data_IF_920299028656
#
_entry.id   IF_920299028656
#
_cell.length_a   1.000
_cell.length_b   1.000
_cell.length_c   1.000
_cell.angle_alpha   90.00
_cell.angle_beta   90.00
_cell.angle_gamma   90.00
#
_symmetry.space_group_name_H-M   'P 1'
#
loop_
_entity.id
_entity.type
_entity.pdbx_description
1 polymer ?
#
# COMPACT_ATOMS: atom_id res chain seq x y z
N UNK A 1 18.50 -7.87 -12.10
CA UNK A 1 17.07 -8.03 -11.52
C UNK A 1 16.55 -6.90 -11.05
N UNK A 2 15.60 -6.42 -11.67
CA UNK A 2 14.71 -5.26 -11.53
C UNK A 2 14.32 -5.59 -10.37
N UNK A 3 14.83 -4.38 -8.81
CA UNK A 3 14.00 -4.09 -7.72
C UNK A 3 12.54 -3.57 -7.94
N UNK A 4 11.54 -4.27 -7.96
CA UNK A 4 10.28 -3.35 -8.41
C UNK A 4 9.64 -3.75 -7.05
N UNK A 5 8.63 -2.80 -6.75
CA UNK A 5 7.57 -2.46 -5.69
C UNK A 5 6.45 -2.65 -6.36
N UNK A 6 5.33 -3.57 -6.24
CA UNK A 6 3.92 -2.92 -6.61
C UNK A 6 3.03 -2.31 -5.64
N UNK A 7 2.63 -1.17 -6.20
CA UNK A 7 1.88 -0.06 -5.12
C UNK A 7 0.51 -0.63 -5.63
N UNK A 8 -0.29 -0.66 -4.47
CA UNK A 8 -1.67 -0.77 -4.06
C UNK A 8 -2.45 -0.02 -3.16
N UNK A 9 -3.29 0.56 -3.72
CA UNK A 9 -4.20 1.60 -3.00
C UNK A 9 -5.91 0.55 -2.42
N UNK A 10 -5.88 0.03 -0.96
CA UNK A 10 -6.64 -0.25 -0.23
C UNK A 10 -7.53 0.11 0.29
N UNK A 11 -8.74 -0.22 0.08
CA UNK A 11 -9.53 0.67 1.02
C UNK A 11 -10.28 -0.23 1.45
N UNK A 12 -10.71 -0.06 3.05
CA UNK A 12 -11.46 -0.65 4.08
C UNK A 12 -12.87 -0.02 3.92
N UNK A 13 -13.58 -1.23 4.03
CA UNK A 13 -15.07 -0.89 3.73
C UNK A 13 -15.26 -0.51 5.25
N UNK A 14 -16.01 0.70 5.32
CA UNK A 14 -16.36 1.18 6.31
C UNK A 14 -17.65 1.49 6.89
N UNK A 15 -17.92 1.76 8.05
CA UNK A 15 -19.15 1.86 9.19
C UNK A 15 -20.44 2.15 8.24
N UNK A 16 -21.48 0.77 7.90
CA UNK A 16 -22.08 1.03 6.45
C UNK A 16 -22.72 -0.22 5.81
N UNK A 17 -21.38 -0.77 5.62
CA UNK A 17 -21.79 -1.91 4.71
C UNK A 17 -21.93 -3.01 5.59
N UNK A 18 -23.21 -3.84 5.05
CA UNK A 18 -23.94 -5.13 6.28
C UNK A 18 -22.64 -6.27 6.13
N UNK A 19 -22.06 -6.18 7.43
CA UNK A 19 -21.94 -6.91 7.86
C UNK A 19 -22.20 -8.49 8.13
N UNK A 20 -21.73 -9.40 6.83
CA UNK A 20 -22.66 -10.84 7.41
C UNK A 20 -21.37 -11.30 8.03
N UNK A 21 -22.14 -11.63 9.05
CA UNK A 21 -22.26 -12.59 10.46
C UNK A 21 -21.30 -13.93 10.39
N UNK A 22 -20.76 -14.33 9.14
CA UNK A 22 -19.49 -14.88 9.96
C UNK A 22 -18.86 -14.64 8.13
N UNK A 23 -17.71 -14.78 9.04
CA UNK A 23 -16.09 -14.69 8.11
C UNK A 23 -15.55 -13.55 7.55
N UNK A 24 -14.07 -13.67 8.57
CA UNK A 24 -12.79 -13.22 7.47
C UNK A 24 -12.25 -11.48 7.70
N UNK A 25 -11.16 -11.15 8.25
CA UNK A 25 -10.30 -10.09 8.36
C UNK A 25 -11.62 -9.12 7.01
N UNK A 26 -11.00 -7.70 7.32
CA UNK A 26 -12.51 -6.70 6.74
C UNK A 26 -11.80 -7.02 5.32
N UNK A 27 -12.29 -7.47 4.19
CA UNK A 27 -12.36 -7.48 2.73
C UNK A 27 -11.85 -6.11 2.31
N UNK A 28 -10.58 -5.90 2.27
CA UNK A 28 -9.80 -4.46 2.00
C UNK A 28 -10.22 -4.61 0.07
N UNK A 29 -10.63 -3.95 -0.58
CA UNK A 29 -10.47 -4.02 -1.90
C UNK A 29 -9.15 -3.15 -1.79
N UNK A 30 -8.16 -3.52 -2.74
CA UNK A 30 -7.01 -3.05 -3.54
C UNK A 30 -7.46 -2.89 -4.90
N UNK A 31 -6.89 -1.91 -5.47
CA UNK A 31 -6.49 -1.33 -6.66
C UNK A 31 -5.24 -1.12 -6.77
N UNK A 32 -4.63 -1.70 -7.88
CA UNK A 32 -2.99 -1.52 -8.42
C UNK A 32 -2.84 -0.15 -9.28
N UNK A 33 -1.88 0.29 -8.37
CA UNK A 33 -1.62 1.54 -9.34
C UNK A 33 -0.44 1.61 -9.91
N UNK A 34 0.30 0.68 -10.17
CA UNK A 34 1.56 0.49 -10.95
C UNK A 34 2.59 0.19 -9.94
N UNK A 35 3.83 0.02 -11.04
CA UNK A 35 5.27 -0.59 -10.09
C UNK A 35 6.23 0.41 -10.08
N UNK A 36 6.63 0.90 -8.75
CA UNK A 36 8.18 1.82 -8.38
C UNK A 36 9.35 1.18 -8.20
N UNK A 37 10.59 1.53 -8.58
CA UNK A 37 11.60 1.11 -8.44
C UNK A 37 11.56 1.29 -6.78
N UNK A 38 12.09 0.22 -6.01
CA UNK A 38 12.37 0.23 -4.64
C UNK A 38 14.01 1.43 -4.56
N UNK A 39 14.69 1.86 -5.36
CA UNK A 39 15.75 2.59 -5.02
C UNK A 39 14.89 4.13 -5.08
N UNK A 40 13.71 4.63 -5.51
CA UNK A 40 13.19 5.33 -4.69
C UNK A 40 12.38 5.94 -3.75
N UNK A 41 12.20 4.63 -2.86
CA UNK A 41 11.88 4.57 -1.66
C UNK A 41 12.55 5.42 -0.38
N UNK A 42 12.14 6.19 0.23
CA UNK A 42 12.99 5.96 1.41
C UNK A 42 13.73 5.23 2.21
N UNK A 43 14.95 5.16 2.22
CA UNK A 43 15.76 3.90 3.10
C UNK A 43 15.15 3.03 4.15
N UNK A 44 14.47 3.78 4.85
CA UNK A 44 13.94 3.53 6.13
C UNK A 44 12.91 2.31 5.33
N UNK A 45 12.04 2.96 4.65
CA UNK A 45 10.88 2.03 4.07
C UNK A 45 11.16 1.16 3.09
N UNK A 46 12.39 1.17 2.63
CA UNK A 46 13.35 0.34 1.72
C UNK A 46 13.69 -0.70 2.90
N UNK A 47 14.76 -0.35 3.53
CA UNK A 47 14.99 -1.90 4.19
C UNK A 47 13.76 -2.11 5.06
N UNK A 48 12.65 -1.42 5.25
CA UNK A 48 11.32 -2.48 6.16
C UNK A 48 10.95 -3.35 4.77
N UNK A 49 10.72 -3.13 3.71
CA UNK A 49 9.79 -3.47 2.50
C UNK A 49 10.77 -4.65 2.33
N UNK A 50 12.49 -4.48 2.26
CA UNK A 50 13.58 -6.03 2.31
C UNK A 50 13.35 -6.62 2.81
N UNK A 51 12.88 -6.92 4.49
CA UNK A 51 12.53 -7.41 5.58
C UNK A 51 11.67 -8.43 5.09
N UNK A 52 10.35 -7.60 5.66
CA UNK A 52 8.88 -8.17 5.59
C UNK A 52 8.74 -8.45 4.27
N UNK A 53 9.16 -8.02 2.96
CA UNK A 53 8.02 -8.09 1.51
C UNK A 53 6.96 -7.64 1.51
N UNK A 54 6.68 -6.91 2.23
CA UNK A 54 5.41 -6.13 2.53
C UNK A 54 5.30 -4.84 3.40
N UNK A 55 5.00 -3.72 3.11
CA UNK A 55 4.36 -2.45 4.16
C UNK A 55 3.20 -1.92 3.70
N UNK A 56 2.01 -1.54 4.56
CA UNK A 56 1.40 -1.26 5.00
C UNK A 56 1.44 0.20 5.50
N UNK A 57 0.45 1.45 5.09
CA UNK A 57 1.20 2.45 5.30
C UNK A 57 -0.42 3.24 5.16
N UNK A 58 -1.01 4.33 6.44
CA UNK A 58 -2.14 4.92 6.52
C UNK A 58 -1.59 5.99 5.78
N UNK A 59 -0.45 6.67 6.16
CA UNK A 59 0.18 8.14 5.84
C UNK A 59 0.56 8.06 4.60
N UNK A 60 0.84 9.52 3.72
CA UNK A 60 1.66 9.35 2.89
C UNK A 60 2.05 11.04 2.62
N UNK A 61 3.44 11.04 3.24
CA UNK A 61 4.24 12.41 2.56
C UNK A 61 4.27 12.49 1.29
N UNK A 62 4.00 14.07 0.73
CA UNK A 62 3.90 14.30 -0.74
C UNK A 62 5.54 13.96 -1.46
N UNK A 63 6.59 13.56 -0.95
CA UNK A 63 7.70 12.92 -1.19
C UNK A 63 7.74 11.18 -1.94
N UNK A 64 7.01 10.64 -0.96
CA UNK A 64 6.08 9.15 -1.42
C UNK A 64 5.40 9.19 -2.44
N UNK A 65 4.48 9.51 -1.79
CA UNK A 65 3.14 10.07 -2.89
C UNK A 65 3.82 10.18 -4.78
N UNK A 66 4.71 11.23 -4.31
CA UNK A 66 5.19 11.55 -5.93
C UNK A 66 6.03 10.11 -6.66
N UNK A 67 7.00 9.56 -5.35
CA UNK A 67 7.74 8.45 -5.54
C UNK A 67 6.90 7.12 -6.05
N UNK A 68 5.86 6.95 -5.70
CA UNK A 68 4.87 5.57 -5.99
C UNK A 68 3.91 6.45 -6.62
N UNK A 69 3.98 7.64 -7.41
CA UNK A 69 2.57 7.87 -8.25
C UNK A 69 1.31 7.86 -7.96
N UNK A 70 1.10 8.05 -6.42
CA UNK A 70 -0.60 8.20 -5.98
C UNK A 70 -0.72 9.20 -5.15
N UNK A 71 -1.84 9.49 -5.35
CA UNK A 71 -2.31 11.42 -4.73
C UNK A 71 -2.41 10.77 -3.15
N UNK A 72 -2.96 11.70 -2.62
CA UNK A 72 -3.23 11.61 -1.18
C UNK A 72 -4.24 10.60 -0.87
N UNK A 73 -4.67 9.63 0.56
CA UNK A 73 -5.70 8.58 0.82
C UNK A 73 -6.62 9.48 1.60
N UNK A 74 -7.50 9.17 1.15
CA UNK A 74 -9.11 9.34 1.95
C UNK A 74 -8.84 8.64 2.98
N UNK A 75 -9.69 8.98 3.74
CA UNK A 75 -10.64 8.48 5.46
C UNK A 75 -10.68 6.83 4.78
N UNK A 76 -10.07 5.61 5.58
CA UNK A 76 -10.29 4.28 5.37
C UNK A 76 -9.51 3.96 4.19
N UNK A 77 -8.85 4.86 3.61
CA UNK A 77 -7.60 3.96 2.91
C UNK A 77 -5.80 3.71 3.48
N UNK A 78 -5.39 2.59 2.52
CA UNK A 78 -4.14 2.92 3.19
C UNK A 78 -3.02 2.32 1.54
N UNK A 79 -2.49 2.94 1.46
CA UNK A 79 -1.20 2.05 0.73
C UNK A 79 -0.36 0.98 0.99
N UNK A 80 -0.74 -0.07 0.24
CA UNK A 80 0.42 -1.40 0.28
C UNK A 80 1.02 -1.95 -0.87
N UNK A 81 2.39 -1.76 -0.02
CA UNK A 81 4.11 -1.74 -1.15
C UNK A 81 4.42 -3.28 -1.00
N UNK A 82 4.47 -3.79 -1.81
CA UNK A 82 4.73 -5.00 -1.66
C UNK A 82 6.17 -5.53 -3.04
N UNK A 83 7.13 -5.77 -2.01
CA UNK A 83 8.58 -6.33 -2.85
C UNK A 83 8.42 -7.38 -4.52
N UNK A 84 8.84 -7.04 -5.24
CA UNK A 84 8.96 -7.96 -6.09
C UNK A 84 10.24 -7.98 -6.49
N UNK A 85 10.91 -9.02 -5.88
CA UNK A 85 12.83 -9.26 -6.79
C UNK A 85 12.68 -9.89 -7.97
#
# INVERSE_FOLDING_TARGET
MRREVRVYVCSVEGPGMPTYRHIVAPISRCEYMGGASLDVLPPELRGELLRRGEVLLTELDESLARAVGVGNLSDYQYLRLVFSG
#
